data_IF_000003187577
#
_entry.id   IF_000003187577
#
_cell.length_a   1.000
_cell.length_b   1.000
_cell.length_c   1.000
_cell.angle_alpha   90.00
_cell.angle_beta   90.00
_cell.angle_gamma   90.00
#
_symmetry.space_group_name_H-M   'P 1'
#
loop_
_entity.id
_entity.type
_entity.pdbx_description
1 polymer ?
#
# COMPACT_ATOMS: atom_id res chain seq x y z
N UNK A 1 26.64 53.02 -2.14
CA UNK A 1 25.39 51.38 -1.55
C UNK A 1 24.86 51.33 -2.32
N UNK A 2 24.91 50.05 -2.80
CA UNK A 2 24.03 49.16 -3.08
C UNK A 2 24.48 47.41 -2.14
N UNK A 3 23.78 46.93 -1.14
CA UNK A 3 24.04 45.61 -0.88
C UNK A 3 22.88 44.92 -1.56
N UNK A 4 23.15 44.14 -1.93
CA UNK A 4 22.23 42.74 -2.43
C UNK A 4 22.39 41.80 -1.92
N UNK A 5 21.34 41.48 -1.55
CA UNK A 5 21.25 39.59 -0.40
C UNK A 5 21.18 38.88 -1.24
N UNK A 6 21.99 37.60 -1.13
CA UNK A 6 21.80 36.72 -2.02
C UNK A 6 20.77 36.14 -1.97
N UNK A 7 20.09 35.58 -3.21
CA UNK A 7 18.56 34.85 -3.43
C UNK A 7 19.21 33.41 -2.43
N UNK A 8 18.11 33.11 -1.56
CA UNK A 8 17.89 31.61 -0.95
C UNK A 8 17.65 30.57 -2.65
N UNK A 9 18.60 29.82 -2.82
CA UNK A 9 18.37 28.74 -3.53
C UNK A 9 16.86 27.93 -3.27
N UNK A 10 15.88 28.20 -4.18
CA UNK A 10 14.57 27.25 -4.27
C UNK A 10 15.49 26.06 -5.34
N UNK A 11 15.74 25.13 -4.40
CA UNK A 11 15.63 23.51 -5.43
C UNK A 11 14.22 23.50 -5.32
N UNK A 12 14.08 23.15 -7.42
CA UNK A 12 13.11 22.87 -7.86
C UNK A 12 12.34 22.34 -7.30
N UNK A 13 10.71 22.39 -7.07
CA UNK A 13 9.72 21.77 -7.21
C UNK A 13 9.31 20.28 -7.37
N UNK A 14 10.48 20.32 -8.57
CA UNK A 14 10.36 19.27 -9.23
C UNK A 14 11.13 18.05 -8.59
N UNK A 15 12.12 18.25 -7.15
CA UNK A 15 12.46 16.92 -6.69
C UNK A 15 11.66 16.15 -5.57
N UNK A 16 10.53 17.36 -5.01
CA UNK A 16 9.59 16.54 -4.11
C UNK A 16 8.91 15.50 -5.08
N UNK A 17 8.18 16.02 -6.02
CA UNK A 17 7.65 15.47 -7.27
C UNK A 17 8.10 13.91 -7.83
N UNK A 18 9.73 14.17 -8.05
CA UNK A 18 9.88 12.91 -8.02
C UNK A 18 10.35 12.33 -6.60
N UNK A 19 10.45 12.48 -5.62
CA UNK A 19 10.30 11.28 -4.92
C UNK A 19 9.26 11.18 -4.71
N UNK A 20 7.65 11.67 -4.47
CA UNK A 20 6.28 10.99 -4.86
C UNK A 20 6.16 10.10 -5.96
N UNK A 21 6.45 10.39 -7.12
CA UNK A 21 6.40 9.61 -8.35
C UNK A 21 7.06 8.21 -8.16
N UNK A 22 8.49 8.29 -7.40
CA UNK A 22 9.01 7.00 -6.90
C UNK A 22 8.04 6.56 -5.85
N UNK A 23 7.59 6.89 -4.60
CA UNK A 23 6.68 6.27 -4.09
C UNK A 23 5.51 5.74 -4.60
N UNK A 24 5.13 6.22 -5.68
CA UNK A 24 3.82 6.13 -6.66
C UNK A 24 4.67 4.71 -7.25
N UNK A 25 5.18 5.01 -7.65
CA UNK A 25 5.73 3.72 -8.69
C UNK A 25 6.07 2.46 -7.70
N UNK A 26 7.24 2.78 -6.47
CA UNK A 26 7.37 1.53 -5.41
C UNK A 26 6.02 1.09 -5.23
N UNK A 27 5.04 1.79 -4.78
CA UNK A 27 3.64 1.49 -4.70
C UNK A 27 3.07 0.47 -5.84
N UNK A 28 3.18 0.92 -6.76
CA UNK A 28 2.34 -0.23 -7.93
C UNK A 28 2.94 -1.52 -7.61
N UNK A 29 4.23 -2.06 -7.10
CA UNK A 29 4.66 -3.27 -6.63
C UNK A 29 3.85 -3.51 -4.86
N UNK A 30 3.30 -2.73 -4.35
CA UNK A 30 2.98 -2.88 -3.02
C UNK A 30 1.84 -4.22 -2.89
N UNK A 31 0.85 -4.38 -3.95
CA UNK A 31 -0.01 -5.05 -4.12
C UNK A 31 0.47 -6.16 -4.38
N UNK A 32 1.56 -6.49 -5.00
CA UNK A 32 2.12 -8.16 -4.54
C UNK A 32 2.74 -8.40 -3.50
N UNK A 33 2.90 -7.60 -2.31
CA UNK A 33 3.64 -7.98 -1.05
C UNK A 33 2.32 -8.23 -0.49
N UNK A 34 0.74 -8.15 -0.75
CA UNK A 34 -0.06 -9.07 -0.24
C UNK A 34 -0.82 -10.36 -0.62
N UNK A 35 0.44 -10.71 -1.93
CA UNK A 35 0.10 -12.26 -2.24
C UNK A 35 1.73 -12.47 -3.06
N UNK A 36 2.07 -12.95 -1.89
CA UNK A 36 2.94 -14.24 -1.85
C UNK A 36 4.56 -13.86 -1.02
N UNK A 37 4.82 -14.95 -0.57
CA UNK A 37 6.04 -15.09 0.75
C UNK A 37 6.99 -15.46 -0.30
N UNK A 38 7.37 -15.72 -1.17
CA UNK A 38 8.42 -16.77 -1.78
C UNK A 38 8.28 -16.24 -3.44
N UNK A 39 9.18 -15.13 -3.64
CA UNK A 39 9.75 -15.16 -4.98
C UNK A 39 11.04 -13.53 -4.51
N UNK A 40 11.99 -13.82 -3.82
CA UNK A 40 13.00 -13.33 -3.95
C UNK A 40 14.35 -14.13 -4.88
N UNK A 41 15.02 -14.29 -6.05
CA UNK A 41 15.60 -14.20 -6.53
C UNK A 41 16.74 -13.57 -7.93
N UNK A 42 17.49 -12.87 -8.12
CA UNK A 42 18.31 -12.65 -8.90
C UNK A 42 17.53 -11.23 -10.04
N UNK A 43 18.19 -10.12 -10.35
CA UNK A 43 19.00 -10.46 -11.30
C UNK A 43 20.26 -8.23 -11.18
N UNK A 44 21.57 -8.70 -10.64
CA UNK A 44 22.35 -8.13 -10.50
C UNK A 44 23.34 -8.08 -11.75
N UNK A 45 23.95 -6.77 -12.03
CA UNK A 45 25.30 -6.46 -12.98
C UNK A 45 25.06 -5.97 -14.60
N UNK A 46 25.20 -5.05 -14.82
CA UNK A 46 26.06 -4.50 -16.15
C UNK A 46 26.24 -2.86 -15.92
N UNK A 47 27.54 -2.64 -16.30
CA UNK A 47 28.46 -3.09 -15.50
C UNK A 47 29.53 -1.72 -15.91
N UNK A 48 30.55 -1.77 -15.38
CA UNK A 48 31.45 -0.86 -15.34
C UNK A 48 32.32 -0.21 -16.58
N UNK A 49 32.66 0.58 -16.87
CA UNK A 49 34.19 0.99 -17.48
C UNK A 49 33.91 2.85 -17.60
N UNK A 50 35.18 3.20 -17.18
CA UNK A 50 35.96 3.90 -18.11
C UNK A 50 37.14 4.87 -16.66
N UNK A 51 38.16 4.12 -16.37
CA UNK A 51 39.23 4.93 -15.77
C UNK A 51 39.54 5.90 -16.95
N UNK A 52 40.54 6.94 -17.13
CA UNK A 52 41.84 7.18 -16.99
C UNK A 52 41.87 9.32 -17.09
N UNK A 53 42.89 9.23 -16.17
CA UNK A 53 43.92 10.52 -15.76
C UNK A 53 43.51 12.09 -16.43
N UNK A 54 43.22 12.66 -15.29
CA UNK A 54 44.42 13.67 -15.62
C UNK A 54 45.41 14.49 -14.07
N UNK A 55 46.25 14.71 -13.70
CA UNK A 55 46.59 15.52 -12.58
C UNK A 55 46.93 16.77 -13.15
N UNK A 56 46.79 17.69 -11.65
CA UNK A 56 47.83 18.66 -10.97
C UNK A 56 46.74 20.03 -10.88
N UNK A 57 46.99 20.49 -9.54
CA UNK A 57 47.66 21.84 -8.89
C UNK A 57 46.30 22.58 -8.81
N UNK A 58 45.48 22.70 -7.36
CA UNK A 58 44.88 23.03 -6.26
C UNK A 58 44.19 22.68 -5.20
N UNK A 59 45.33 22.61 -4.52
CA UNK A 59 45.40 21.84 -2.73
C UNK A 59 44.71 23.49 -1.98
N UNK A 60 43.20 23.55 -1.78
CA UNK A 60 43.13 24.05 -0.97
C UNK A 60 41.17 24.13 -0.82
N UNK A 61 40.99 23.24 -1.60
CA UNK A 61 39.14 23.11 -1.86
C UNK A 61 38.78 21.45 -1.82
N UNK A 62 39.82 20.64 -1.55
CA UNK A 62 39.74 19.15 -1.70
C UNK A 62 38.95 18.76 -0.56
N UNK A 63 39.62 19.06 0.66
CA UNK A 63 38.97 18.39 1.54
C UNK A 63 37.47 18.61 2.15
N UNK A 64 36.82 19.75 1.75
CA UNK A 64 35.53 19.84 2.33
C UNK A 64 34.76 18.91 1.15
N UNK A 65 34.84 18.93 -0.20
CA UNK A 65 34.74 17.76 -1.37
C UNK A 65 34.92 16.26 -0.98
N UNK A 66 35.96 15.89 -1.10
CA UNK A 66 36.65 14.10 -0.69
C UNK A 66 35.44 14.31 1.12
N UNK A 67 35.32 14.99 2.02
CA UNK A 67 34.68 14.93 3.28
C UNK A 67 32.56 14.84 2.59
N UNK A 68 32.40 15.56 2.04
CA UNK A 68 31.18 15.40 1.18
C UNK A 68 30.52 14.01 0.42
N UNK A 69 31.48 13.88 -0.29
CA UNK A 69 31.45 12.71 -1.29
C UNK A 69 31.57 11.02 -0.33
N UNK A 70 32.20 11.05 0.42
CA UNK A 70 32.78 10.04 1.50
C UNK A 70 31.52 9.97 2.30
N UNK A 71 30.65 11.14 2.85
CA UNK A 71 29.51 10.75 3.73
C UNK A 71 28.51 10.46 2.94
N UNK A 72 28.74 11.08 1.79
CA UNK A 72 27.13 10.42 0.94
C UNK A 72 27.36 9.11 0.78
N UNK A 73 28.53 8.91 0.51
CA UNK A 73 29.00 7.01 0.23
C UNK A 73 28.18 6.26 1.51
N UNK A 74 28.46 6.81 2.87
CA UNK A 74 28.44 6.07 3.68
C UNK A 74 26.74 5.81 4.32
N UNK A 75 26.23 6.80 3.95
CA UNK A 75 24.92 6.84 4.48
C UNK A 75 23.86 6.19 3.18
N UNK A 76 24.50 6.08 2.17
CA UNK A 76 23.97 5.14 0.83
C UNK A 76 24.17 3.49 1.46
N UNK A 77 25.49 3.23 2.20
CA UNK A 77 25.63 2.28 2.77
C UNK A 77 24.79 1.50 3.53
N UNK A 78 24.23 2.88 4.23
CA UNK A 78 23.42 2.70 5.72
C UNK A 78 22.00 2.49 5.08
N UNK A 79 21.33 3.14 4.33
CA UNK A 79 20.22 2.56 3.40
C UNK A 79 20.20 1.41 2.79
N UNK A 80 20.78 0.86 2.58
CA UNK A 80 21.52 -0.47 1.67
C UNK A 80 21.05 -2.08 3.36
N UNK A 81 21.55 -1.20 4.08
CA UNK A 81 21.92 -2.28 5.52
C UNK A 81 20.35 -2.06 5.83
N UNK A 82 19.53 -1.28 5.85
CA UNK A 82 17.98 -0.99 6.30
C UNK A 82 17.39 -1.93 5.36
N UNK A 83 17.94 -2.10 3.95
CA UNK A 83 16.88 -2.39 3.25
C UNK A 83 16.93 -4.02 3.15
N UNK A 84 18.32 -4.67 4.06
CA UNK A 84 18.41 -5.97 3.88
C UNK A 84 18.54 -6.11 5.21
N UNK A 85 17.78 -5.50 6.25
CA UNK A 85 17.71 -5.50 7.34
C UNK A 85 18.57 -5.44 8.83
N UNK A 86 20.19 -5.09 7.92
CA UNK A 86 21.12 -5.30 9.19
C UNK A 86 20.97 -3.59 9.79
N UNK A 87 19.87 -3.32 10.64
CA UNK A 87 19.45 -2.37 11.23
C UNK A 87 20.03 -1.48 11.85
N UNK A 88 20.64 -2.61 13.14
CA UNK A 88 21.88 -1.71 13.70
C UNK A 88 23.34 -1.39 13.51
N UNK A 89 23.76 -2.01 11.88
CA UNK A 89 25.09 -1.50 11.56
C UNK A 89 24.55 -0.24 11.07
N UNK A 90 23.56 -0.07 10.12
CA UNK A 90 23.09 1.40 9.84
C UNK A 90 22.66 2.42 10.86
N UNK A 91 22.32 1.98 12.18
CA UNK A 91 21.90 3.14 13.21
C UNK A 91 23.60 3.39 13.87
N UNK A 92 24.49 2.25 13.55
CA UNK A 92 26.09 2.87 13.96
C UNK A 92 26.83 3.92 13.08
N UNK A 93 26.10 3.63 11.83
CA UNK A 93 26.72 4.77 11.00
C UNK A 93 26.32 6.29 10.65
N UNK A 94 24.67 6.38 10.83
CA UNK A 94 23.80 7.37 10.89
C UNK A 94 24.23 7.93 12.26
N UNK A 95 24.53 7.01 13.67
CA UNK A 95 24.50 8.28 14.93
C UNK A 95 26.34 8.62 14.60
N UNK A 96 27.38 8.01 14.09
CA UNK A 96 28.30 8.60 13.76
C UNK A 96 28.24 10.05 12.71
N UNK A 97 27.91 9.71 11.75
CA UNK A 97 27.39 10.59 10.76
C UNK A 97 27.07 12.04 11.88
N UNK A 98 25.95 12.02 12.39
CA UNK A 98 25.08 12.84 12.88
C UNK A 98 26.50 13.41 13.95
N UNK A 99 27.04 12.84 14.62
CA UNK A 99 28.49 13.44 15.65
C UNK A 99 29.10 14.70 14.86
N UNK A 100 29.81 13.17 14.06
CA UNK A 100 30.46 14.14 12.95
C UNK A 100 30.04 15.86 12.56
N UNK A 101 28.68 15.72 11.52
CA UNK A 101 28.12 16.70 11.48
C UNK A 101 27.89 17.77 12.33
N UNK A 102 27.61 17.50 13.52
CA UNK A 102 27.26 18.77 14.48
C UNK A 102 28.39 18.87 14.90
N UNK A 103 29.42 18.20 14.58
CA UNK A 103 30.53 18.64 15.18
C UNK A 103 31.57 20.05 14.40
N UNK A 104 31.47 19.85 13.12
CA UNK A 104 31.60 20.41 12.06
C UNK A 104 30.87 21.92 11.89
N UNK A 105 29.59 21.63 11.48
CA UNK A 105 28.68 22.23 11.10
C UNK A 105 27.37 22.53 12.04
N UNK A 106 27.55 22.28 13.15
CA UNK A 106 27.07 22.77 14.32
C UNK A 106 25.33 22.00 14.39
N UNK A 107 24.34 22.38 15.31
CA UNK A 107 23.21 21.53 15.43
C UNK A 107 22.30 21.73 14.92
N UNK A 108 22.29 22.22 14.10
CA UNK A 108 20.74 23.11 13.19
C UNK A 108 21.01 23.17 11.81
N UNK A 109 22.44 22.58 11.07
CA UNK A 109 22.94 22.45 10.12
C UNK A 109 22.07 21.64 9.27
N UNK A 110 21.58 22.16 7.85
CA UNK A 110 20.41 21.13 7.02
C UNK A 110 21.10 20.20 6.72
N UNK A 111 22.75 19.53 6.83
CA UNK A 111 23.15 18.97 5.89
C UNK A 111 22.91 17.23 7.10
N UNK A 112 22.53 17.82 8.89
CA UNK A 112 21.92 16.91 9.44
C UNK A 112 20.55 16.24 9.46
N UNK A 113 20.00 16.59 8.63
CA UNK A 113 18.71 15.91 7.66
C UNK A 113 18.43 14.57 7.90
N UNK A 114 19.33 14.05 6.58
CA UNK A 114 19.80 13.07 5.69
C UNK A 114 20.57 11.93 6.62
N UNK A 115 20.90 12.13 7.36
CA UNK A 115 21.86 11.32 8.90
C UNK A 115 20.16 10.48 9.71
N UNK A 116 19.55 12.26 10.33
CA UNK A 116 18.53 11.76 11.66
C UNK A 116 17.50 11.29 10.46
N UNK A 117 17.29 11.16 9.38
CA UNK A 117 16.35 10.26 8.62
C UNK A 117 16.83 8.68 8.25
N UNK A 118 17.96 8.91 8.53
CA UNK A 118 18.57 6.82 8.44
C UNK A 118 18.52 6.36 9.66
N UNK A 119 18.61 7.68 10.50
CA UNK A 119 18.65 6.55 12.06
C UNK A 119 17.32 6.84 12.30
N UNK A 120 16.37 7.19 11.76
CA UNK A 120 14.92 6.85 12.13
C UNK A 120 14.41 5.51 11.60
N UNK A 121 15.49 5.64 10.19
CA UNK A 121 14.69 4.09 9.42
C UNK A 121 15.00 3.24 9.84
N UNK A 122 16.68 3.28 10.56
CA UNK A 122 16.78 2.08 10.78
C UNK A 122 16.35 1.70 12.56
N UNK A 123 15.94 2.70 12.98
CA UNK A 123 15.42 2.43 14.26
C UNK A 123 13.72 1.99 14.19
N UNK A 124 13.05 2.54 13.35
CA UNK A 124 11.78 1.82 13.22
C UNK A 124 11.73 0.36 12.36
N UNK A 125 12.67 -0.08 11.75
CA UNK A 125 12.89 -1.03 10.97
C UNK A 125 13.31 -2.48 11.96
N UNK A 126 14.51 -1.74 13.27
CA UNK A 126 14.74 -2.58 14.02
C UNK A 126 13.55 -2.64 15.30
N UNK A 127 12.29 -1.77 15.38
CA UNK A 127 10.91 -1.81 15.92
C UNK A 127 11.59 -1.04 17.61
N UNK A 128 12.09 0.02 17.67
CA UNK A 128 12.66 1.12 18.43
C UNK A 128 11.60 2.15 18.15
N UNK A 129 10.33 2.38 18.09
CA UNK A 129 9.61 3.00 17.32
C UNK A 129 9.79 4.41 18.00
N UNK A 130 9.74 4.51 19.25
CA UNK A 130 9.68 5.64 19.71
C UNK A 130 11.36 6.48 20.04
N UNK A 131 12.75 5.90 19.52
CA UNK A 131 13.49 6.35 19.50
C UNK A 131 13.23 6.86 17.87
N UNK A 132 12.93 5.74 17.10
CA UNK A 132 12.78 6.79 15.99
C UNK A 132 12.01 7.70 15.42
N UNK A 133 10.55 8.02 15.68
CA UNK A 133 9.96 9.13 15.80
C UNK A 133 10.52 9.84 16.80
N UNK A 134 11.76 10.39 17.53
CA UNK A 134 12.58 11.33 18.24
C UNK A 134 13.49 11.74 17.16
N UNK A 135 14.18 10.64 16.18
CA UNK A 135 14.80 11.32 15.05
C UNK A 135 14.25 11.86 13.67
N UNK A 136 12.88 11.74 13.97
CA UNK A 136 12.20 12.00 12.55
C UNK A 136 12.03 13.46 13.49
N UNK A 137 11.15 13.58 14.25
CA UNK A 137 11.20 15.14 14.83
C UNK A 137 11.87 15.92 14.72
N UNK A 138 13.59 15.33 15.17
CA UNK A 138 14.02 15.97 15.20
C UNK A 138 14.82 16.67 13.69
N UNK A 139 15.01 15.74 12.89
CA UNK A 139 14.88 15.72 11.22
C UNK A 139 14.04 17.28 11.07
N UNK A 140 13.01 17.04 11.41
CA UNK A 140 11.62 18.30 11.08
C UNK A 140 11.78 19.44 11.89
N UNK A 141 12.53 19.39 12.62
CA UNK A 141 12.80 20.36 13.73
C UNK A 141 14.23 21.07 12.66
N UNK A 142 15.19 20.60 12.56
CA UNK A 142 16.10 20.99 11.21
C UNK A 142 15.45 21.38 10.68
N UNK A 143 14.85 21.05 9.50
CA UNK A 143 14.27 21.24 8.59
C UNK A 143 13.27 22.68 8.62
N UNK A 144 12.64 22.75 9.73
CA UNK A 144 11.56 24.29 9.81
C UNK A 144 12.74 25.18 10.02
N UNK A 145 13.61 24.59 11.29
CA UNK A 145 14.52 26.31 11.62
C UNK A 145 15.14 26.66 10.02
N UNK A 146 15.64 26.28 8.74
CA UNK A 146 16.50 25.88 7.65
C UNK A 146 15.09 26.47 6.61
N UNK A 147 14.04 26.45 6.50
CA UNK A 147 13.57 26.54 5.08
C UNK A 147 12.18 26.80 5.46
N UNK A 148 11.73 26.84 6.98
CA UNK A 148 10.17 27.11 7.23
C UNK A 148 9.58 26.02 7.51
N UNK A 149 8.37 26.43 8.18
CA UNK A 149 7.44 25.43 8.90
C UNK A 149 6.08 24.78 7.84
N UNK A 150 6.09 25.50 6.65
CA UNK A 150 5.45 24.58 5.64
C UNK A 150 6.32 24.47 4.81
N UNK A 151 7.77 23.94 4.76
CA UNK A 151 8.46 23.52 3.47
C UNK A 151 7.94 22.03 2.87
N UNK A 152 7.80 21.96 1.45
CA UNK A 152 7.86 20.84 0.98
C UNK A 152 8.73 19.59 0.85
N UNK A 153 10.04 19.98 1.28
CA UNK A 153 10.73 18.67 1.64
C UNK A 153 10.92 17.91 3.05
N UNK A 154 10.30 18.32 3.85
CA UNK A 154 9.89 17.87 5.09
C UNK A 154 8.96 16.46 4.69
N UNK A 155 7.83 16.84 4.06
CA UNK A 155 6.74 15.93 3.52
C UNK A 155 7.42 13.96 3.55
N UNK A 156 8.34 13.95 3.14
CA UNK A 156 8.76 12.81 3.43
C UNK A 156 9.25 12.33 5.13
N UNK A 157 9.75 12.92 5.74
CA UNK A 157 9.80 12.69 6.78
C UNK A 157 8.40 12.50 7.83
N UNK A 158 8.06 13.13 7.24
CA UNK A 158 6.16 13.33 7.89
C UNK A 158 5.65 11.90 7.62
N UNK A 159 5.91 11.65 6.42
CA UNK A 159 5.08 10.09 5.88
C UNK A 159 5.96 9.29 7.06
N UNK A 160 7.40 9.25 7.54
CA UNK A 160 8.18 8.21 8.40
C UNK A 160 7.15 8.08 9.58
N UNK A 161 7.30 9.42 9.83
CA UNK A 161 6.16 9.57 11.49
C UNK A 161 4.98 8.99 11.45
N UNK A 162 4.06 8.77 10.36
CA UNK A 162 2.96 8.11 9.92
C UNK A 162 3.15 6.93 9.97
N UNK A 163 3.97 6.51 8.68
CA UNK A 163 4.12 5.04 9.09
C UNK A 163 4.59 4.35 10.47
N UNK A 164 5.16 4.98 11.26
CA UNK A 164 6.01 4.58 12.19
C UNK A 164 4.99 4.77 13.55
N UNK A 165 4.03 5.55 13.50
CA UNK A 165 2.94 5.83 14.40
C UNK A 165 2.03 4.15 14.34
N UNK A 166 1.46 3.79 12.80
CA UNK A 166 0.99 2.81 12.39
C UNK A 166 1.65 1.49 12.67
N UNK A 167 3.00 1.58 12.24
CA UNK A 167 3.77 0.29 13.29
C UNK A 167 3.59 -0.02 14.39
N UNK A 168 3.64 1.05 15.10
CA UNK A 168 3.36 1.24 17.10
C UNK A 168 1.70 0.96 17.12
N UNK A 169 0.82 0.96 16.32
CA UNK A 169 -0.75 0.53 16.59
C UNK A 169 -1.14 1.74 16.72
N UNK A 170 -0.27 3.02 16.56
CA UNK A 170 -1.46 4.47 17.03
C UNK A 170 -1.86 4.85 15.85
N UNK A 171 -3.23 4.12 15.08
CA UNK A 171 -3.35 4.64 13.79
C UNK A 171 -4.06 6.25 13.58
N UNK A 172 -4.30 6.64 15.25
CA UNK A 172 -5.58 8.11 14.87
C UNK A 172 -3.86 9.50 14.78
N UNK A 173 -2.93 9.07 15.52
CA UNK A 173 -2.11 9.82 15.05
C UNK A 173 -1.31 9.41 13.74
N UNK A 174 -1.43 8.39 13.23
CA UNK A 174 -0.82 7.90 11.54
C UNK A 174 -1.93 8.81 10.78
N UNK A 175 -3.17 8.65 10.93
CA UNK A 175 -4.08 9.42 9.92
C UNK A 175 -3.71 10.98 10.00
N UNK A 176 -3.78 11.74 11.61
CA UNK A 176 -3.43 13.09 10.75
C UNK A 176 -2.19 13.34 10.95
N UNK A 177 -1.34 12.64 10.78
CA UNK A 177 0.29 12.63 10.08
C UNK A 177 0.34 12.95 8.52
N UNK A 178 -0.55 11.67 7.79
CA UNK A 178 -0.55 11.48 6.59
C UNK A 178 -1.74 12.62 6.29
N UNK A 179 -2.65 13.31 6.95
CA UNK A 179 -3.16 14.50 6.50
C UNK A 179 -2.50 15.57 6.54
N UNK A 180 -1.46 15.90 7.53
CA UNK A 180 -0.45 17.06 7.62
C UNK A 180 0.83 16.37 6.33
N UNK A 181 0.67 15.39 5.98
CA UNK A 181 1.90 15.51 4.82
C UNK A 181 0.98 16.37 3.72
N UNK A 182 -0.01 15.57 3.50
CA UNK A 182 -0.83 16.28 2.42
C UNK A 182 -1.43 17.56 2.50
N UNK A 183 -1.48 18.23 3.52
CA UNK A 183 -1.82 19.62 3.80
C UNK A 183 -0.89 20.21 3.29
N UNK A 184 0.44 20.08 3.74
CA UNK A 184 1.63 20.72 3.14
C UNK A 184 1.60 20.95 1.78
N UNK A 185 1.75 19.56 0.94
CA UNK A 185 1.46 19.47 -0.32
C UNK A 185 0.82 20.50 -1.10
N UNK A 186 -0.47 20.64 -0.34
CA UNK A 186 -1.82 21.36 -1.02
C UNK A 186 -1.27 22.72 -0.68
N UNK A 187 -1.38 23.51 0.71
CA UNK A 187 -0.51 24.56 0.80
C UNK A 187 0.54 25.14 -0.25
N UNK A 188 1.25 23.84 -0.88
CA UNK A 188 2.79 24.51 -1.72
C UNK A 188 2.40 24.31 -3.24
N UNK A 189 1.38 23.83 -3.37
CA UNK A 189 0.87 23.54 -5.09
C UNK A 189 -0.58 23.47 -5.14
N UNK A 190 -1.45 23.83 -4.91
CA UNK A 190 -2.91 24.63 -4.82
C UNK A 190 -3.20 25.27 -5.73
N UNK A 191 -2.14 26.23 -6.21
CA UNK A 191 -2.22 26.96 -7.70
C UNK A 191 -2.41 26.26 -9.10
N UNK A 192 -3.27 26.50 -9.96
CA UNK A 192 -3.18 26.22 -10.71
C UNK A 192 -2.46 25.04 -11.79
N UNK A 193 -0.87 25.99 -12.13
CA UNK A 193 -0.01 25.71 -12.63
C UNK A 193 1.03 24.34 -11.94
N UNK A 194 0.62 24.19 -10.51
CA UNK A 194 1.35 23.71 -9.94
C UNK A 194 0.31 22.28 -9.36
N UNK A 195 -0.86 22.19 -9.63
CA UNK A 195 -1.84 21.35 -9.66
C UNK A 195 -1.38 20.01 -9.79
N UNK A 196 -0.82 20.13 -10.67
CA UNK A 196 -0.37 18.08 -11.10
C UNK A 196 0.86 17.57 -10.05
N UNK A 197 1.49 18.45 -9.10
CA UNK A 197 2.54 17.99 -8.14
C UNK A 197 1.21 17.74 -6.76
N UNK A 198 -0.10 17.55 -6.73
CA UNK A 198 -0.90 17.41 -5.45
C UNK A 198 -1.47 15.77 -6.13
N UNK A 199 -1.08 15.25 -7.42
CA UNK A 199 -1.69 13.98 -7.84
C UNK A 199 -0.79 12.71 -6.93
N UNK A 200 0.76 12.56 -7.03
CA UNK A 200 0.95 11.63 -5.86
C UNK A 200 0.79 11.85 -4.49
N UNK A 201 0.40 12.96 -3.48
CA UNK A 201 0.38 12.91 -2.51
C UNK A 201 -1.54 12.39 -2.18
N UNK A 202 -2.02 12.56 -3.15
CA UNK A 202 -3.68 12.43 -3.53
C UNK A 202 -3.81 11.17 -3.26
N UNK A 203 -2.84 10.24 -4.03
CA UNK A 203 -2.90 9.12 -4.00
C UNK A 203 -2.70 8.15 -3.02
N UNK A 204 -1.18 8.50 -2.05
CA UNK A 204 -0.69 8.15 -1.32
C UNK A 204 -2.09 8.26 0.12
N UNK A 205 -2.71 9.46 0.18
CA UNK A 205 -3.98 9.89 1.11
C UNK A 205 -4.98 8.52 0.80
N UNK A 206 -5.22 8.57 -0.87
CA UNK A 206 -6.90 7.77 -0.86
C UNK A 206 -5.95 6.21 -0.43
N UNK A 207 -5.07 5.73 -0.63
CA UNK A 207 -4.62 4.36 -0.60
C UNK A 207 -4.38 4.33 0.92
N UNK A 208 -4.19 4.99 1.82
CA UNK A 208 -4.23 5.36 3.20
C UNK A 208 -5.36 4.73 3.76
N UNK A 209 -6.52 5.95 3.50
CA UNK A 209 -7.75 6.14 3.84
C UNK A 209 -8.17 4.02 3.42
N UNK A 210 -7.99 4.32 1.84
CA UNK A 210 -8.56 2.80 1.61
C UNK A 210 -7.74 1.53 2.79
N UNK A 211 -6.26 1.47 3.26
CA UNK A 211 -5.74 0.63 4.34
C UNK A 211 -5.96 0.62 5.60
N UNK A 212 -6.99 1.88 5.85
CA UNK A 212 -7.51 2.10 6.95
C UNK A 212 -8.79 1.67 7.80
N UNK A 213 -9.59 1.25 6.07
CA UNK A 213 -10.79 1.57 5.87
C UNK A 213 -11.62 2.89 5.85
N UNK A 214 -11.20 3.65 6.46
CA UNK A 214 -12.20 4.56 6.02
C UNK A 214 -12.57 5.13 4.63
N UNK A 215 -12.88 4.41 3.94
CA UNK A 215 -13.85 3.90 2.41
C UNK A 215 -14.41 5.73 1.85
N UNK A 216 -15.28 6.21 2.40
CA UNK A 216 -15.72 7.80 2.45
C UNK A 216 -14.51 8.68 1.96
N UNK A 217 -13.86 8.66 2.75
CA UNK A 217 -12.62 9.50 2.28
C UNK A 217 -11.78 9.43 1.26
N UNK A 218 -11.66 7.88 1.51
CA UNK A 218 -10.46 6.93 -0.14
C UNK A 218 -11.17 7.30 -1.17
N UNK A 219 -12.60 7.10 -1.42
CA UNK A 219 -13.31 7.72 -2.73
C UNK A 219 -13.04 9.35 -2.66
N UNK A 220 -13.14 10.43 -1.93
CA UNK A 220 -13.03 11.70 -2.06
C UNK A 220 -11.72 11.70 -2.34
N UNK A 221 -11.16 11.25 -2.29
CA UNK A 221 -9.43 11.55 -3.33
C UNK A 221 -9.10 10.67 -3.77
N UNK A 222 -9.69 9.94 -4.07
CA UNK A 222 -9.67 9.02 -5.61
C UNK A 222 -10.67 9.92 -6.80
N UNK A 223 -11.30 10.45 -6.32
CA UNK A 223 -12.44 11.52 -6.98
C UNK A 223 -11.46 12.88 -7.16
N UNK A 224 -11.08 13.24 -6.45
CA UNK A 224 -10.24 14.10 -6.71
C UNK A 224 -8.57 14.03 -7.51
N UNK A 225 -8.11 12.78 -7.35
CA UNK A 225 -6.94 12.24 -8.46
C UNK A 225 -7.72 11.84 -9.80
N UNK A 226 -9.09 11.71 -9.79
CA UNK A 226 -9.51 11.61 -11.26
C UNK A 226 -9.84 13.26 -11.43
N UNK A 227 -9.99 13.69 -10.98
CA UNK A 227 -10.15 15.58 -11.50
C UNK A 227 -9.14 15.69 -11.88
N UNK A 228 -7.95 16.01 -11.19
CA UNK A 228 -6.45 15.88 -11.18
C UNK A 228 -5.36 15.47 -12.15
N UNK A 229 -6.07 14.13 -12.72
CA UNK A 229 -5.33 13.32 -13.65
C UNK A 229 -6.35 13.55 -15.06
N UNK A 230 -7.14 13.96 -15.33
CA UNK A 230 -8.05 14.51 -16.62
C UNK A 230 -7.64 15.82 -17.04
N UNK A 231 -7.40 17.03 -15.98
CA UNK A 231 -7.39 17.79 -16.36
C UNK A 231 -5.93 18.23 -16.37
N UNK A 232 -4.80 17.43 -15.76
CA UNK A 232 -3.40 17.73 -16.16
C UNK A 232 -2.89 16.50 -17.18
N UNK A 233 -3.54 15.47 -17.42
CA UNK A 233 -2.99 14.78 -18.68
C UNK A 233 -3.70 14.25 -19.59
N UNK A 234 -4.75 14.45 -19.68
CA UNK A 234 -6.08 14.51 -20.58
C UNK A 234 -6.59 13.30 -20.19
N UNK A 235 -7.93 12.88 -20.99
CA UNK A 235 -8.42 11.63 -20.93
C UNK A 235 -7.77 10.70 -21.85
N UNK A 236 -7.36 9.54 -21.38
CA UNK A 236 -6.65 8.10 -22.10
C UNK A 236 -5.62 8.09 -20.95
N UNK A 237 -4.71 8.64 -20.17
CA UNK A 237 -3.59 8.54 -19.57
C UNK A 237 -3.78 7.53 -17.78
N UNK A 238 -2.84 6.54 -17.62
CA UNK A 238 -2.82 5.68 -17.11
C UNK A 238 -3.02 5.88 -15.46
N UNK A 239 -2.36 7.31 -15.51
CA UNK A 239 -2.77 7.89 -13.63
C UNK A 239 -4.74 8.25 -13.81
N UNK A 240 -4.97 8.13 -14.81
CA UNK A 240 -6.87 8.48 -14.76
C UNK A 240 -7.32 6.86 -14.85
N UNK A 241 -6.65 5.97 -15.39
CA UNK A 241 -7.55 4.65 -15.22
C UNK A 241 -6.94 4.33 -13.63
N UNK A 242 -5.73 4.68 -13.09
CA UNK A 242 -5.40 4.29 -11.99
C UNK A 242 -6.50 5.18 -10.70
N UNK A 243 -7.11 6.31 -11.03
CA UNK A 243 -7.95 7.09 -9.97
C UNK A 243 -9.29 6.41 -10.24
N UNK A 244 -10.28 6.16 -11.44
CA UNK A 244 -10.96 5.38 -11.85
C UNK A 244 -11.23 4.04 -11.11
N UNK A 245 -10.14 3.36 -10.97
CA UNK A 245 -9.91 2.18 -10.15
C UNK A 245 -9.97 2.17 -8.85
N UNK A 246 -9.64 2.50 -8.46
CA UNK A 246 -9.76 3.36 -6.98
C UNK A 246 -10.85 3.64 -6.14
N UNK A 247 -11.55 4.81 -7.21
CA UNK A 247 -13.18 4.78 -7.35
C UNK A 247 -13.92 3.53 -6.95
N UNK A 248 -14.22 2.45 -8.21
CA UNK A 248 -14.60 1.74 -8.70
C UNK A 248 -13.94 0.29 -7.42
N UNK A 249 -13.38 0.14 -6.53
CA UNK A 249 -12.67 -0.35 -5.32
C UNK A 249 -13.36 -0.04 -4.36
N UNK A 250 -13.61 1.38 -4.23
CA UNK A 250 -14.27 1.89 -2.67
C UNK A 250 -15.64 1.52 -2.77
N UNK A 251 -16.60 1.21 -3.75
CA UNK A 251 -17.85 1.40 -4.39
C UNK A 251 -17.62 -0.14 -3.91
N UNK A 252 -16.59 -1.27 -4.22
CA UNK A 252 -16.92 -2.82 -4.24
C UNK A 252 -16.29 -2.83 -2.31
N UNK A 253 -15.46 -2.19 -1.46
CA UNK A 253 -15.24 -2.29 -0.79
C UNK A 253 -16.80 -1.70 0.77
N UNK A 254 -16.72 -0.77 0.12
CA UNK A 254 -18.12 -0.18 0.66
C UNK A 254 -19.35 -1.40 0.62
N UNK A 255 -19.48 -2.36 -0.13
CA UNK A 255 -20.68 -3.66 -0.31
C UNK A 255 -19.92 -4.87 0.01
N UNK A 256 -18.58 -4.62 -0.18
CA UNK A 256 -18.07 -6.52 0.31
C UNK A 256 -16.78 -5.52 1.55
N UNK A 257 -17.14 -5.57 2.85
CA UNK A 257 -16.29 -5.09 3.33
C UNK A 257 -15.39 -6.20 3.88
N UNK A 258 -14.05 -6.29 3.93
CA UNK A 258 -13.12 -6.83 4.68
C UNK A 258 -13.81 -7.73 5.90
N UNK A 259 -13.41 -8.75 6.62
CA UNK A 259 -13.96 -9.69 7.81
C UNK A 259 -13.27 -8.49 8.81
N UNK A 260 -12.51 -8.24 9.08
CA UNK A 260 -12.14 -7.31 10.21
C UNK A 260 -11.32 -6.21 9.61
N UNK A 261 -12.22 -4.84 9.86
CA UNK A 261 -12.23 -3.76 9.75
C UNK A 261 -10.71 -2.83 10.69
N UNK A 262 -10.04 -2.91 10.12
CA UNK A 262 -8.89 -1.79 11.30
C UNK A 262 -9.93 -0.78 11.67
N UNK A 263 -9.42 -0.19 12.54
CA UNK A 263 -10.37 0.47 13.66
C UNK A 263 -11.88 1.13 13.84
N UNK A 264 -12.34 -0.30 13.78
CA UNK A 264 -13.84 -0.04 13.91
C UNK A 264 -14.16 0.29 15.59
N UNK A 265 -13.64 0.52 16.31
CA UNK A 265 -13.83 0.83 17.95
C UNK A 265 -13.77 2.54 17.36
N UNK A 266 -12.85 2.88 16.52
CA UNK A 266 -12.40 4.53 16.33
C UNK A 266 -14.00 4.74 15.29
N UNK A 267 -14.25 3.89 14.77
CA UNK A 267 -15.49 4.28 13.27
C UNK A 267 -16.43 3.86 14.37
N UNK A 268 -16.50 3.17 15.04
CA UNK A 268 -17.84 2.90 15.81
C UNK A 268 -18.12 4.11 16.95
N UNK A 269 -16.83 4.93 17.81
CA UNK A 269 -17.17 5.88 18.35
C UNK A 269 -17.26 7.19 17.80
N UNK A 270 -16.92 7.20 16.76
CA UNK A 270 -16.69 8.54 15.72
C UNK A 270 -18.33 8.62 15.45
N UNK A 271 -19.07 7.77 14.79
CA UNK A 271 -20.42 7.38 14.74
C UNK A 271 -21.14 7.62 15.78
N UNK A 272 -20.92 6.94 17.08
CA UNK A 272 -21.44 7.32 18.10
C UNK A 272 -21.43 8.77 18.88
N UNK A 273 -20.45 9.56 18.64
CA UNK A 273 -20.17 10.93 18.77
C UNK A 273 -20.67 12.04 17.97
N UNK A 274 -21.28 11.33 17.00
CA UNK A 274 -21.80 12.64 15.92
C UNK A 274 -20.63 13.84 15.39
N UNK A 275 -19.76 13.35 15.46
CA UNK A 275 -18.39 14.15 15.85
C UNK A 275 -18.64 15.54 14.19
N UNK A 276 -19.48 16.02 14.26
CA UNK A 276 -19.06 17.29 13.28
C UNK A 276 -17.46 17.64 13.31
N UNK A 277 -16.66 17.91 12.25
CA UNK A 277 -16.72 19.45 11.69
C UNK A 277 -15.74 19.40 10.24
N UNK A 278 -16.01 18.18 9.77
CA UNK A 278 -15.82 17.84 8.26
C UNK A 278 -17.08 16.31 7.29
N UNK A 279 -17.82 16.01 8.01
CA UNK A 279 -18.78 14.88 7.37
C UNK A 279 -19.47 15.79 6.81
N UNK A 280 -19.72 16.74 6.92
CA UNK A 280 -20.67 17.88 6.58
C UNK A 280 -20.51 18.16 4.99
N UNK A 281 -19.53 17.72 4.35
CA UNK A 281 -18.95 18.03 2.69
C UNK A 281 -18.87 16.51 1.92
N UNK A 282 -19.46 15.64 2.69
CA UNK A 282 -19.94 14.31 1.88
C UNK A 282 -21.23 14.06 1.46
N UNK A 283 -21.03 13.71 0.62
CA UNK A 283 -22.41 13.39 -0.63
C UNK A 283 -23.07 12.37 0.48
N UNK A 284 -24.34 12.15 0.24
CA UNK A 284 -25.30 11.25 0.93
C UNK A 284 -24.81 10.37 0.38
N UNK A 285 -24.62 8.98 1.68
CA UNK A 285 -24.71 7.42 1.16
C UNK A 285 -25.62 6.82 0.12
N UNK A 286 -25.19 6.65 -1.24
CA UNK A 286 -26.56 6.18 -1.41
C UNK A 286 -26.95 4.72 -1.03
N UNK A 287 -27.84 4.21 -0.97
CA UNK A 287 -28.52 2.91 -1.22
C UNK A 287 -28.08 2.13 -1.99
N UNK A 288 -27.34 2.77 -3.27
CA UNK A 288 -26.98 1.36 -4.83
C UNK A 288 -26.23 2.04 -5.15
N UNK A 289 -24.72 1.71 -4.68
CA UNK A 289 -23.57 1.98 -4.77
C UNK A 289 -23.03 1.35 -6.27
N UNK A 290 -24.37 0.24 -6.94
CA UNK A 290 -23.46 -0.42 -8.46
C UNK A 290 -23.10 0.46 -9.35
N UNK A 291 -23.69 1.51 -9.43
CA UNK A 291 -23.83 2.12 -10.94
C UNK A 291 -22.70 2.99 -10.73
N UNK A 292 -22.05 3.59 -9.72
CA UNK A 292 -20.93 4.59 -9.91
C UNK A 292 -19.57 3.81 -10.00
N UNK A 293 -19.52 2.57 -9.29
CA UNK A 293 -18.86 1.99 -9.77
C UNK A 293 -18.29 0.87 -10.97
N UNK A 294 -19.24 0.21 -11.50
CA UNK A 294 -20.02 0.46 -12.91
C UNK A 294 -19.52 1.12 -13.97
N UNK A 295 -19.99 2.61 -13.86
CA UNK A 295 -19.50 4.18 -14.36
C UNK A 295 -17.44 3.97 -15.00
N UNK A 296 -17.31 3.89 -13.46
CA UNK A 296 -15.88 3.85 -13.58
C UNK A 296 -14.76 2.41 -14.15
N UNK A 297 -15.69 1.89 -13.85
CA UNK A 297 -14.77 0.24 -14.90
C UNK A 297 -15.55 0.45 -16.50
N UNK A 298 -16.60 0.98 -16.82
CA UNK A 298 -16.73 1.30 -18.21
C UNK A 298 -15.81 2.16 -18.24
N UNK A 299 -15.57 3.26 -17.76
CA UNK A 299 -14.91 4.42 -18.40
C UNK A 299 -13.49 3.88 -18.76
N UNK A 300 -12.70 3.08 -17.43
CA UNK A 300 -11.83 2.34 -17.91
C UNK A 300 -11.44 1.17 -19.51
N UNK A 301 -12.85 0.28 -19.51
CA UNK A 301 -12.75 -0.39 -20.58
C UNK A 301 -12.63 0.62 -22.02
N UNK A 302 -13.63 1.87 -22.12
CA UNK A 302 -13.37 2.58 -23.45
C UNK A 302 -11.99 3.43 -23.32
N UNK A 303 -11.24 3.28 -21.93
CA UNK A 303 -10.18 4.69 -22.47
C UNK A 303 -8.62 3.41 -22.95
N UNK A 304 -8.93 2.29 -22.43
CA UNK A 304 -7.77 1.25 -22.80
C UNK A 304 -8.00 1.00 -24.46
N UNK A 305 -9.65 0.40 -24.93
CA UNK A 305 -9.88 0.34 -26.20
C UNK A 305 -9.37 1.38 -26.93
N UNK A 306 -9.76 2.83 -26.65
CA UNK A 306 -9.00 3.99 -27.41
C UNK A 306 -7.81 4.14 -27.50
N UNK A 307 -6.99 3.19 -26.52
CA UNK A 307 -5.24 3.72 -27.21
C UNK A 307 -5.08 2.67 -28.27
N UNK A 308 -4.30 3.45 -29.49
CA UNK A 308 -4.10 3.11 -31.10
C UNK A 308 -3.32 1.35 -31.09
N UNK A 309 -2.52 1.36 -29.59
CA UNK A 309 -1.64 0.12 -29.79
C UNK A 309 -1.96 -1.11 -28.32
N UNK A 310 -3.49 -0.93 -28.08
CA UNK A 310 -3.38 -1.21 -26.91
C UNK A 310 -3.62 -3.01 -26.84
N UNK A 311 -2.61 -3.48 -26.22
CA UNK A 311 -2.44 -4.57 -26.02
C UNK A 311 -3.77 -5.45 -25.38
N UNK A 312 -3.68 -6.75 -26.28
CA UNK A 312 -4.83 -7.37 -25.99
C UNK A 312 -5.29 -8.15 -24.67
N UNK A 313 -4.13 -8.06 -23.85
CA UNK A 313 -4.24 -8.50 -22.61
C UNK A 313 -4.50 -7.48 -21.51
N UNK A 314 -4.12 -6.16 -21.83
CA UNK A 314 -4.72 -5.26 -20.97
C UNK A 314 -6.04 -4.82 -21.12
N UNK A 315 -6.64 -4.97 -22.32
CA UNK A 315 -8.22 -4.76 -22.81
C UNK A 315 -9.10 -6.35 -22.15
N UNK A 316 -8.44 -7.00 -21.97
CA UNK A 316 -9.04 -8.74 -21.84
C UNK A 316 -8.98 -7.97 -20.23
N UNK A 317 -7.63 -7.57 -19.51
CA UNK A 317 -7.64 -7.22 -18.29
C UNK A 317 -8.69 -6.14 -17.32
N UNK A 318 -8.80 -5.32 -18.01
CA UNK A 318 -10.29 -4.18 -17.90
C UNK A 318 -11.67 -4.77 -18.32
N UNK A 319 -11.82 -5.53 -18.95
CA UNK A 319 -12.70 -6.37 -19.54
C UNK A 319 -13.29 -7.45 -17.92
N UNK A 320 -12.33 -8.25 -17.99
CA UNK A 320 -12.62 -8.72 -16.19
C UNK A 320 -13.01 -8.31 -15.39
N UNK A 321 -12.55 -6.98 -15.11
CA UNK A 321 -12.52 -6.22 -13.55
C UNK A 321 -13.85 -5.97 -13.96
N UNK A 322 -14.14 -5.61 -15.02
CA UNK A 322 -15.88 -5.41 -15.20
C UNK A 322 -17.21 -6.72 -15.24
N UNK A 323 -16.66 -7.29 -15.88
CA UNK A 323 -17.42 -8.63 -15.42
C UNK A 323 -17.00 -9.40 -13.94
N UNK A 324 -16.34 -9.41 -13.22
CA UNK A 324 -16.06 -9.61 -12.06
C UNK A 324 -17.11 -8.70 -11.36
N UNK A 325 -16.77 -7.27 -11.80
CA UNK A 325 -18.09 -6.32 -11.02
C UNK A 325 -19.48 -6.75 -10.96
N UNK A 326 -19.82 -7.30 -12.20
CA UNK A 326 -21.31 -7.79 -12.47
C UNK A 326 -21.57 -8.94 -11.76
N UNK A 327 -20.19 -10.28 -11.98
CA UNK A 327 -20.84 -11.51 -11.02
C UNK A 327 -21.16 -11.04 -9.58
N UNK A 328 -20.44 -9.69 -8.96
CA UNK A 328 -20.10 -9.67 -7.75
C UNK A 328 -21.25 -9.22 -7.16
N UNK A 329 -22.29 -8.23 -8.26
CA UNK A 329 -23.58 -8.15 -7.80
C UNK A 329 -24.38 -8.75 -8.42
N UNK A 330 -24.20 -9.95 -8.83
CA UNK A 330 -25.43 -11.12 -9.26
C UNK A 330 -26.22 -10.83 -10.65
N UNK A 331 -25.09 -9.70 -11.84
CA UNK A 331 -25.32 -9.53 -12.67
C UNK A 331 -25.08 -10.16 -13.86
N UNK A 332 -25.55 -12.18 -13.16
CA UNK A 332 -24.92 -13.20 -13.69
C UNK A 332 -24.67 -12.97 -15.52
N UNK A 333 -25.74 -12.87 -16.19
CA UNK A 333 -25.86 -12.60 -17.62
C UNK A 333 -24.83 -11.57 -17.80
N UNK A 334 -24.40 -10.67 -17.56
CA UNK A 334 -23.63 -9.39 -17.97
C UNK A 334 -22.50 -9.71 -17.76
N UNK A 335 -22.12 -10.40 -16.83
CA UNK A 335 -20.61 -11.15 -16.34
C UNK A 335 -20.38 -12.10 -17.55
N UNK A 336 -21.43 -12.95 -18.09
CA UNK A 336 -21.03 -13.99 -18.84
C UNK A 336 -20.85 -13.39 -20.56
N UNK A 337 -21.54 -12.20 -20.76
CA UNK A 337 -20.99 -11.59 -21.94
C UNK A 337 -19.89 -10.87 -21.77
N UNK A 338 -19.10 -10.64 -21.24
CA UNK A 338 -17.84 -9.71 -21.44
C UNK A 338 -16.93 -11.53 -20.66
N UNK A 339 -17.30 -12.23 -20.09
CA UNK A 339 -16.25 -13.17 -20.02
C UNK A 339 -16.12 -14.00 -21.27
N UNK A 340 -17.33 -14.24 -21.81
CA UNK A 340 -17.17 -15.13 -23.72
C UNK A 340 -16.61 -14.12 -24.70
N UNK A 341 -16.71 -12.69 -24.29
CA UNK A 341 -15.67 -11.80 -24.97
C UNK A 341 -14.37 -11.43 -25.02
N UNK A 342 -13.79 -12.11 -23.94
CA UNK A 342 -12.58 -12.08 -23.36
C UNK A 342 -12.02 -13.56 -23.98
N UNK A 343 -12.75 -14.33 -23.87
CA UNK A 343 -12.39 -15.73 -24.09
C UNK A 343 -12.30 -15.84 -25.78
N UNK A 344 -13.43 -15.26 -26.34
CA UNK A 344 -13.29 -15.18 -28.12
C UNK A 344 -12.16 -14.63 -28.52
N UNK A 345 -11.17 -13.44 -27.99
CA UNK A 345 -10.06 -12.16 -28.16
C UNK A 345 -8.78 -13.88 -27.81
N UNK A 346 -9.11 -14.69 -27.42
CA UNK A 346 -7.55 -15.36 -27.27
C UNK A 346 -8.33 -16.42 -28.32
N UNK A 347 -9.18 -17.19 -28.51
CA UNK A 347 -9.45 -18.09 -29.13
C UNK A 347 -8.80 -18.83 -30.36
N UNK A 348 -8.16 -17.51 -30.97
CA UNK A 348 -7.03 -17.60 -32.48
C UNK A 348 -5.97 -18.23 -32.20
N UNK A 349 -5.03 -18.91 -31.10
CA UNK A 349 -3.96 -18.52 -31.08
C UNK A 349 -3.20 -17.99 -30.75
N UNK A 350 -3.30 -16.36 -30.01
CA UNK A 350 -2.22 -15.26 -28.90
C UNK A 350 -2.63 -15.55 -27.58
N UNK A 351 -1.65 -15.95 -26.96
CA UNK A 351 -1.29 -16.18 -25.48
C UNK A 351 -2.60 -16.93 -25.06
N UNK A 352 -1.69 -18.61 -25.25
CA UNK A 352 -3.04 -19.67 -24.34
C UNK A 352 -2.45 -19.43 -22.92
N UNK A 353 -1.40 -18.99 -22.43
CA UNK A 353 -0.89 -18.37 -21.01
C UNK A 353 -2.22 -17.50 -20.49
N UNK A 354 -2.74 -16.19 -21.56
CA UNK A 354 -3.67 -15.49 -20.70
C UNK A 354 -4.90 -16.03 -20.33
N UNK A 355 -5.54 -17.50 -20.76
CA UNK A 355 -6.40 -17.77 -20.79
C UNK A 355 -6.02 -18.70 -19.53
N UNK A 356 -5.10 -19.21 -19.89
CA UNK A 356 -4.40 -20.44 -18.47
C UNK A 356 -4.36 -19.38 -17.50
N UNK A 357 -4.18 -18.30 -16.94
CA UNK A 357 -3.91 -17.28 -15.58
C UNK A 357 -5.24 -17.23 -15.45
N UNK A 358 -6.27 -16.32 -16.04
CA UNK A 358 -6.97 -15.89 -16.07
C UNK A 358 -8.42 -16.68 -15.88
N UNK A 359 -9.07 -17.84 -16.69
CA UNK A 359 -9.77 -18.08 -16.85
C UNK A 359 -9.96 -19.47 -16.41
N UNK A 360 -8.71 -20.35 -16.72
CA UNK A 360 -8.57 -22.04 -16.75
C UNK A 360 -9.09 -22.36 -15.43
N UNK A 361 -8.95 -21.78 -14.19
CA UNK A 361 -8.80 -22.11 -12.93
C UNK A 361 -9.61 -20.76 -11.65
N UNK A 362 -10.77 -21.47 -10.58
CA UNK A 362 -11.61 -20.39 -9.97
C UNK A 362 -10.41 -19.29 -9.60
N UNK A 363 -10.79 -18.01 -9.59
CA UNK A 363 -9.83 -17.17 -8.94
C UNK A 363 -10.61 -16.40 -8.09
N UNK A 364 -10.36 -15.86 -6.95
CA UNK A 364 -11.21 -14.94 -5.87
C UNK A 364 -11.04 -13.87 -6.37
N UNK A 365 -12.67 -13.13 -6.44
CA UNK A 365 -13.06 -11.83 -7.15
C UNK A 365 -13.26 -11.39 -4.96
N UNK A 366 -13.59 -11.93 -4.04
CA UNK A 366 -13.88 -11.52 -2.56
C UNK A 366 -13.47 -12.85 -2.28
N UNK A 367 -12.71 -12.81 -1.09
CA UNK A 367 -12.12 -13.91 -0.20
C UNK A 367 -11.85 -12.77 0.90
N UNK A 368 -12.43 -12.90 1.76
CA UNK A 368 -12.03 -11.87 3.17
C UNK A 368 -11.84 -13.16 4.41
N UNK A 369 -10.43 -13.70 4.88
CA UNK A 369 -10.44 -14.55 5.91
C UNK A 369 -10.17 -13.47 6.83
N UNK A 370 -10.89 -14.27 8.45
CA UNK A 370 -10.11 -13.45 9.51
C UNK A 370 -8.74 -13.21 9.72
N UNK A 371 -8.22 -12.37 10.29
CA UNK A 371 -7.18 -11.87 10.84
C UNK A 371 -6.52 -12.36 12.07
N UNK A 372 -5.38 -12.49 12.39
CA UNK A 372 -4.71 -12.80 13.52
C UNK A 372 -5.30 -11.88 14.91
N UNK A 373 -5.22 -12.70 16.22
CA UNK A 373 -5.86 -11.41 17.33
C UNK A 373 -4.45 -10.89 17.68
N UNK A 374 -4.80 -9.44 17.63
CA UNK A 374 -4.08 -8.34 18.07
C UNK A 374 -3.42 -8.72 19.29
N UNK A 375 -2.20 -8.35 19.39
CA UNK A 375 -1.25 -9.03 20.28
C UNK A 375 -1.59 -8.00 21.42
N UNK A 376 -2.01 -8.44 22.74
CA UNK A 376 -2.41 -7.49 23.34
C UNK A 376 -0.96 -7.20 24.69
N UNK A 377 -0.76 -5.71 24.93
CA UNK A 377 0.93 -4.94 24.98
C UNK A 377 1.19 -5.99 26.56
N UNK A 378 0.23 -6.74 26.87
CA UNK A 378 0.60 -7.39 28.30
C UNK A 378 0.96 -8.58 28.36
N UNK A 379 1.15 -9.35 26.59
CA UNK A 379 1.12 -10.64 26.59
C UNK A 379 3.06 -10.83 26.48
N UNK A 380 3.65 -10.30 27.42
CA UNK A 380 4.95 -10.36 27.34
C UNK A 380 5.56 -12.07 28.10
N UNK A 381 4.51 -12.62 28.13
CA UNK A 381 4.84 -14.12 28.53
C UNK A 381 3.89 -15.29 28.07
N UNK A 382 3.00 -15.12 26.93
CA UNK A 382 2.26 -15.93 26.57
C UNK A 382 2.75 -16.73 25.19
N UNK A 383 2.84 -18.09 25.46
CA UNK A 383 3.17 -18.33 24.41
C UNK A 383 2.40 -18.52 23.24
N UNK A 384 2.68 -17.94 21.94
CA UNK A 384 1.68 -17.61 20.90
C UNK A 384 2.18 -19.60 20.56
N UNK A 385 0.86 -20.22 19.49
CA UNK A 385 0.49 -21.36 18.89
C UNK A 385 0.44 -21.09 17.55
N UNK A 386 0.43 -21.55 16.29
CA UNK A 386 0.24 -21.35 15.04
C UNK A 386 -1.09 -22.77 15.17
N UNK A 387 -2.30 -22.11 14.93
CA UNK A 387 -3.12 -22.89 14.11
C UNK A 387 -3.61 -22.84 12.78
N UNK A 388 -4.33 -24.52 12.19
CA UNK A 388 -4.17 -23.69 10.78
C UNK A 388 -5.40 -24.87 10.57
N UNK A 389 -6.50 -24.04 9.19
CA UNK A 389 -7.52 -24.45 8.65
C UNK A 389 -7.59 -24.62 7.78
N UNK A 390 -8.39 -25.61 7.36
CA UNK A 390 -8.15 -26.07 5.64
C UNK A 390 -9.67 -26.49 5.55
N UNK A 391 -9.92 -26.39 4.27
CA UNK A 391 -11.57 -26.26 3.35
C UNK A 391 -11.40 -26.38 2.31
N UNK A 392 -12.13 -27.40 1.95
CA UNK A 392 -12.24 -27.61 0.63
C UNK A 392 -14.23 -27.62 0.02
N UNK A 393 -14.13 -27.42 -0.98
CA UNK A 393 -15.21 -26.97 -1.72
C UNK A 393 -15.68 -27.09 -3.25
N UNK A 394 -16.98 -26.84 -3.39
CA UNK A 394 -16.94 -26.62 -5.20
C UNK A 394 -17.41 -25.27 -5.55
N UNK A 395 -16.67 -24.47 -6.54
CA UNK A 395 -17.18 -23.73 -6.69
C UNK A 395 -17.90 -23.46 -8.02
N UNK A 396 -19.00 -22.92 -8.18
CA UNK A 396 -20.31 -23.62 -9.45
C UNK A 396 -19.85 -22.30 -10.43
N UNK A 397 -20.95 -22.37 -11.26
CA UNK A 397 -20.99 -21.67 -12.53
C UNK A 397 -21.24 -20.47 -12.38
N UNK A 398 -21.83 -19.70 -11.18
CA UNK A 398 -22.33 -18.60 -10.93
C UNK A 398 -21.04 -17.46 -9.84
N UNK A 399 -19.97 -18.80 -9.44
CA UNK A 399 -18.60 -18.24 -8.70
C UNK A 399 -18.76 -18.15 -6.86
N UNK A 400 -19.92 -19.00 -7.30
CA UNK A 400 -20.43 -19.40 -5.18
C UNK A 400 -19.89 -20.89 -5.03
N UNK A 401 -19.46 -20.66 -3.93
CA UNK A 401 -18.80 -21.53 -2.88
C UNK A 401 -20.25 -22.57 -2.25
N UNK A 402 -20.11 -23.58 -2.70
CA UNK A 402 -21.28 -24.76 -2.24
C UNK A 402 -20.22 -25.99 -1.84
N UNK A 403 -21.35 -27.06 -1.19
CA UNK A 403 -20.32 -28.33 -0.73
C UNK A 403 -19.25 -28.14 0.47
N UNK A 404 -18.93 -27.42 1.36
CA UNK A 404 -18.30 -26.67 2.14
C UNK A 404 -17.96 -27.76 3.04
N UNK A 405 -16.96 -28.71 2.73
CA UNK A 405 -16.03 -29.24 4.13
C UNK A 405 -14.77 -28.71 4.50
N UNK A 406 -14.86 -29.10 6.35
CA UNK A 406 -13.84 -28.86 6.51
C UNK A 406 -13.18 -30.14 6.68
N UNK A 407 -11.95 -30.32 6.41
CA UNK A 407 -10.65 -31.63 6.01
C UNK A 407 -9.64 -31.14 7.16
N UNK A 408 -9.75 -29.87 7.88
CA UNK A 408 -8.67 -30.11 9.04
C UNK A 408 -8.80 -28.66 9.63
N UNK A 409 -9.21 -28.64 10.73
CA UNK A 409 -9.31 -27.67 11.90
C UNK A 409 -8.25 -27.41 13.64
N UNK A 410 -7.16 -26.96 13.37
CA UNK A 410 -6.38 -27.28 14.55
C UNK A 410 -6.23 -26.00 15.49
N UNK A 411 -6.46 -25.41 16.40
CA UNK A 411 -7.29 -26.44 17.33
C UNK A 411 -8.86 -26.31 16.50
N UNK A 412 -9.23 -27.44 17.08
CA UNK A 412 -10.83 -28.09 16.83
C UNK A 412 -11.51 -27.12 17.03
N UNK A 413 -12.65 -26.78 16.29
CA UNK A 413 -13.44 -25.49 16.09
C UNK A 413 -13.26 -23.75 15.90
N UNK A 414 -12.07 -24.13 15.37
CA UNK A 414 -11.12 -22.99 15.03
C UNK A 414 -11.93 -22.40 13.42
N UNK A 415 -12.62 -23.70 12.61
CA UNK A 415 -13.22 -23.29 11.42
C UNK A 415 -14.08 -22.44 11.22
N UNK A 416 -15.09 -22.05 12.49
CA UNK A 416 -16.61 -21.78 12.33
C UNK A 416 -16.46 -20.21 11.62
N UNK A 417 -14.89 -19.56 11.79
CA UNK A 417 -15.24 -17.82 11.26
C UNK A 417 -14.40 -17.94 9.74
N UNK A 418 -13.78 -19.11 9.68
CA UNK A 418 -13.16 -19.73 8.24
C UNK A 418 -14.16 -19.89 7.15
N UNK A 419 -14.93 -20.61 7.91
CA UNK A 419 -16.54 -21.49 6.72
C UNK A 419 -17.05 -20.09 6.62
N UNK A 420 -17.59 -19.52 7.79
CA UNK A 420 -18.33 -18.24 8.17
C UNK A 420 -17.92 -17.25 6.14
N UNK A 421 -16.57 -16.92 6.07
CA UNK A 421 -15.94 -16.71 5.23
C UNK A 421 -15.90 -16.77 3.88
N UNK A 422 -15.56 -18.52 3.88
CA UNK A 422 -15.62 -18.36 2.35
C UNK A 422 -17.14 -19.04 1.86
N UNK A 423 -17.94 -19.12 2.90
CA UNK A 423 -19.06 -19.03 2.24
C UNK A 423 -19.95 -17.83 1.69
N UNK A 424 -19.71 -17.03 2.14
CA UNK A 424 -19.75 -15.29 1.36
C UNK A 424 -18.71 -15.24 -0.12
N UNK A 425 -17.89 -15.85 0.18
CA UNK A 425 -16.03 -15.76 -0.57
C UNK A 425 -17.40 -15.69 -2.27
N UNK A 426 -16.52 -15.21 -2.79
CA UNK A 426 -16.85 -14.81 -4.33
C UNK A 426 -15.81 -15.13 -5.45
N UNK A 427 -16.43 -15.94 -6.45
CA UNK A 427 -14.80 -16.83 -7.16
C UNK A 427 -15.22 -16.44 -8.49
N UNK A 428 -14.39 -15.70 -9.52
CA UNK A 428 -14.42 -15.81 -11.28
C UNK A 428 -14.55 -17.63 -11.11
N UNK A 429 -15.45 -18.05 -12.13
CA UNK A 429 -15.25 -19.21 -11.79
C UNK A 429 -14.40 -19.98 -13.41
N UNK A 430 -14.13 -20.65 -13.14
CA UNK A 430 -13.23 -21.91 -14.40
C UNK A 430 -14.04 -21.55 -15.61
N UNK A 431 -13.34 -21.57 -16.72
CA UNK A 431 -13.97 -21.32 -18.35
C UNK A 431 -13.34 -22.79 -19.01
N UNK A 432 -14.48 -23.27 -19.67
CA UNK A 432 -14.20 -24.25 -20.94
C UNK A 432 -14.97 -24.14 -22.23
N UNK A 433 -14.02 -23.68 -23.47
CA UNK A 433 -15.23 -23.12 -24.63
C UNK A 433 -16.06 -21.90 -24.17
N UNK A 434 -15.16 -20.96 -23.69
CA UNK A 434 -15.78 -19.41 -23.18
C UNK A 434 -17.46 -19.61 -22.51
N UNK A 435 -17.37 -21.18 -21.31
CA UNK A 435 -18.59 -21.39 -21.00
C UNK A 435 -18.33 -21.21 -19.24
N UNK A 436 -18.79 -20.76 -18.50
CA UNK A 436 -18.43 -21.13 -16.95
C UNK A 436 -18.57 -22.45 -16.61
N UNK A 437 -17.83 -23.37 -15.42
CA UNK A 437 -17.97 -24.94 -15.27
C UNK A 437 -17.66 -24.61 -13.64
N UNK A 438 -18.89 -25.68 -13.20
CA UNK A 438 -18.61 -25.87 -12.08
C UNK A 438 -16.75 -26.94 -11.51
N UNK A 439 -16.60 -26.16 -10.68
CA UNK A 439 -15.01 -26.54 -10.25
C UNK A 439 -15.33 -27.29 -8.96
N UNK A 440 -15.43 -28.59 -8.66
CA UNK A 440 -14.95 -29.50 -7.36
C UNK A 440 -13.43 -29.42 -6.88
N UNK A 441 -13.48 -29.71 -5.58
CA UNK A 441 -12.39 -29.93 -4.90
C UNK A 441 -11.16 -29.05 -4.86
N UNK A 442 -12.07 -27.40 -4.87
CA UNK A 442 -11.36 -26.18 -4.24
C UNK A 442 -10.61 -25.96 -2.95
N UNK A 443 -9.69 -25.52 -2.81
CA UNK A 443 -9.13 -25.51 -1.41
C UNK A 443 -8.55 -24.16 -0.89
N UNK A 444 -9.13 -24.29 0.09
CA UNK A 444 -8.16 -23.17 1.12
C UNK A 444 -8.09 -23.85 2.47
N UNK A 445 -6.36 -23.24 2.58
CA UNK A 445 -5.92 -23.32 3.84
C UNK A 445 -5.69 -21.56 4.00
N UNK A 446 -6.09 -21.83 5.63
CA UNK A 446 -5.58 -20.53 6.19
C UNK A 446 -4.86 -20.54 7.77
N UNK A 447 -3.91 -20.06 8.21
CA UNK A 447 -2.95 -19.82 9.00
C UNK A 447 -3.33 -19.30 9.64
N UNK A 448 -3.62 -19.21 11.19
CA UNK A 448 -3.54 -18.30 12.14
C UNK A 448 -3.24 -18.07 13.57
N UNK A 449 -2.90 -17.17 14.40
CA UNK A 449 -2.19 -17.15 15.91
C UNK A 449 -3.44 -17.20 16.64
N UNK A 450 -2.96 -18.37 17.32
CA UNK A 450 -3.61 -18.48 19.31
C UNK A 450 -3.12 -18.44 19.86
N UNK A 451 -3.47 -18.31 21.53
CA UNK A 451 -2.83 -18.53 22.36
C UNK A 451 -3.81 -19.40 23.20
N UNK A 452 -2.95 -20.83 23.34
CA UNK A 452 -3.61 -22.10 23.88
C UNK A 452 -4.07 -21.40 25.65
N UNK A 453 -4.98 -21.68 25.62
CA UNK A 453 -5.49 -21.91 27.37
C UNK A 453 -4.88 -22.85 27.99
N UNK A 454 -4.03 -22.48 29.40
CA UNK A 454 -3.41 -23.59 30.05
C UNK A 454 -3.71 -24.36 30.31
N UNK A 455 -3.29 -25.80 30.12
CA UNK A 455 -4.00 -26.82 30.54
C UNK A 455 -4.32 -27.06 31.98
N UNK A 456 -5.87 -27.14 32.36
CA UNK A 456 -6.36 -27.35 33.77
C UNK A 456 -5.46 -28.99 34.16
N UNK A 457 -4.55 -28.74 34.86
CA UNK A 457 -4.35 -29.60 36.17
C UNK A 457 -5.49 -30.57 36.66
N UNK A 458 -5.95 -31.21 36.21
CA UNK A 458 -6.89 -31.96 37.02
C UNK A 458 -7.80 -32.87 36.29
N UNK A 459 -7.31 -33.81 35.52
CA UNK A 459 -8.41 -34.94 34.74
C UNK A 459 -7.31 -36.37 35.42
N UNK A 460 -6.85 -37.05 36.34
CA UNK A 460 -6.45 -38.02 36.85
C UNK A 460 -7.18 -38.90 35.85
N UNK A 461 -6.82 -39.68 34.94
CA UNK A 461 -7.09 -40.84 34.77
C UNK A 461 -7.27 -42.09 35.67
N UNK A 462 -8.70 -41.92 36.18
CA UNK A 462 -8.81 -43.50 37.18
C UNK A 462 -8.95 -44.72 35.69
N UNK A 463 -8.01 -45.53 35.61
CA UNK A 463 -9.04 -47.01 34.89
C UNK A 463 -9.93 -47.52 35.95
N UNK A 464 -11.13 -47.61 35.34
CA UNK A 464 -12.06 -48.12 35.41
C UNK A 464 -11.84 -49.64 35.61
N UNK A 465 -12.68 -50.29 36.94
CA UNK A 465 -12.81 -51.62 37.46
C UNK A 465 -13.40 -52.48 37.19
#
# INVERSE_FOLDING_TARGET
MNSGSPSVTSVPKFAVFQWLQNVLLQNRFWWLWIFSSSLMHSLGAIASDSAVTETAMQTVDSSSTHNVNETNETLEIAKDQIETGEYEAAIRVAEREIGRTEAILGRYDIALVEPLVVLGDGLAGYGDYDNALNAYDRALHVTRVNAGLHDPKQVAVVYREANTHYAKGDIATANDRHEYAYHILERNFDQQADEIALIPGTFVLADWYVKTYNIFMARTFYERARVLAETHYGVGHPILIQALRGVANTYRLEKFAPADIPNIEDLVASRRKGSSTDLSRLPPTRINNFREGETALIEIVKMVLAQGDANIEEVALAKLDLADWYLLFQQNKRAQILYEDVWLSFDGGSSTDFIARELQYPKPIYLSLPQDPKTSSNATHVRTTKGVVELSFTVNERGSVIDLVTERAEPSGSDFLVRKQARKARYRPAFVDGKPIATPDVRLSHTFTYYPRPRSRGATSEPDR
#
